data_IF_322924460363
#
_entry.id   IF_322924460363
#
_cell.length_a   1.000
_cell.length_b   1.000
_cell.length_c   1.000
_cell.angle_alpha   90.00
_cell.angle_beta   90.00
_cell.angle_gamma   90.00
#
_symmetry.space_group_name_H-M   'P 1'
#
loop_
_entity.id
_entity.type
_entity.pdbx_description
1 polymer ?
#
# COMPACT_ATOMS: atom_id res chain seq x y z
N UNK A 1 -0.62 6.47 -69.82
CA UNK A 1 -0.10 5.61 -69.44
C UNK A 1 0.83 6.39 -68.57
N UNK A 2 0.34 6.64 -67.46
CA UNK A 2 1.46 7.42 -66.57
C UNK A 2 2.25 6.11 -65.40
N UNK A 3 3.09 6.07 -65.07
CA UNK A 3 3.59 5.62 -63.95
C UNK A 3 3.46 5.95 -63.14
N UNK A 4 2.17 6.70 -62.51
CA UNK A 4 1.67 6.99 -60.95
C UNK A 4 0.83 6.07 -60.99
N UNK A 5 -0.21 5.14 -61.81
CA UNK A 5 -0.63 3.91 -61.43
C UNK A 5 0.17 2.87 -61.05
N UNK A 6 1.29 2.46 -61.57
CA UNK A 6 2.09 1.05 -61.45
C UNK A 6 2.92 1.90 -59.86
N UNK A 7 3.27 2.99 -59.79
CA UNK A 7 3.80 3.44 -58.61
C UNK A 7 2.96 3.13 -57.28
N UNK A 8 1.70 3.31 -57.46
CA UNK A 8 1.04 3.44 -56.81
C UNK A 8 0.02 2.55 -56.28
N UNK A 9 0.57 1.10 -57.44
CA UNK A 9 0.13 -0.29 -57.21
C UNK A 9 0.99 -0.90 -56.19
N UNK A 10 2.50 -0.53 -56.51
CA UNK A 10 3.95 -0.86 -55.57
C UNK A 10 3.53 -0.41 -54.37
N UNK A 11 3.12 0.93 -54.14
CA UNK A 11 2.77 1.45 -52.82
C UNK A 11 1.88 1.02 -51.94
N UNK A 12 0.87 0.39 -52.56
CA UNK A 12 0.29 -0.10 -51.79
C UNK A 12 0.46 -1.75 -51.04
N UNK A 13 0.94 -2.49 -52.34
CA UNK A 13 1.04 -3.48 -51.77
C UNK A 13 2.46 -3.51 -51.20
N UNK A 14 3.73 -2.37 -51.00
CA UNK A 14 4.61 -2.57 -50.14
C UNK A 14 3.89 -1.90 -48.77
N UNK A 15 2.99 -1.13 -48.74
CA UNK A 15 2.26 -0.91 -47.31
C UNK A 15 1.75 -1.58 -46.69
N UNK A 16 1.05 -2.40 -47.51
CA UNK A 16 0.90 -4.11 -46.67
C UNK A 16 1.33 -4.75 -45.63
N UNK A 17 2.48 -4.53 -46.10
CA UNK A 17 3.51 -5.18 -44.64
C UNK A 17 4.36 -4.14 -43.92
N UNK A 18 3.86 -3.32 -43.72
CA UNK A 18 4.33 -1.96 -42.89
C UNK A 18 2.90 -1.80 -41.93
N UNK A 19 1.86 -1.56 -42.68
CA UNK A 19 0.62 -1.83 -41.95
C UNK A 19 0.57 -2.99 -40.89
N UNK A 20 0.54 -3.70 -41.36
CA UNK A 20 0.51 -5.17 -40.16
C UNK A 20 1.92 -5.44 -39.22
N UNK A 21 2.72 -4.83 -39.76
CA UNK A 21 3.99 -4.71 -38.43
C UNK A 21 3.50 -3.45 -37.65
N UNK A 22 3.16 -2.52 -37.86
CA UNK A 22 2.95 -1.64 -37.14
C UNK A 22 1.69 -2.07 -36.08
N UNK A 23 0.40 -2.61 -36.47
CA UNK A 23 -0.78 -3.22 -35.67
C UNK A 23 0.02 -3.71 -34.87
N UNK A 24 1.30 -4.96 -35.28
CA UNK A 24 1.68 -6.23 -34.07
C UNK A 24 2.09 -5.31 -33.01
N UNK A 25 2.79 -4.41 -33.34
CA UNK A 25 3.75 -3.68 -32.40
C UNK A 25 3.13 -2.93 -31.70
N UNK A 26 2.05 -2.44 -32.43
CA UNK A 26 0.81 -1.99 -31.57
C UNK A 26 -0.14 -2.65 -30.49
N UNK A 27 -0.35 -3.68 -30.50
CA UNK A 27 -0.73 -4.96 -30.12
C UNK A 27 0.17 -5.27 -29.07
N UNK A 28 1.59 -5.58 -29.19
CA UNK A 28 2.52 -6.25 -28.66
C UNK A 28 2.82 -4.84 -27.39
N UNK A 29 2.67 -3.62 -27.32
CA UNK A 29 2.54 -2.60 -26.72
C UNK A 29 1.90 -2.62 -25.89
N UNK A 30 0.70 -2.69 -26.15
CA UNK A 30 -0.86 -2.91 -24.85
C UNK A 30 -0.81 -4.00 -24.31
N UNK A 31 -0.57 -4.99 -24.86
CA UNK A 31 -0.04 -6.27 -23.87
C UNK A 31 0.96 -6.27 -22.90
N UNK A 32 2.23 -5.47 -23.39
CA UNK A 32 2.86 -4.97 -22.54
C UNK A 32 2.47 -4.09 -21.33
N UNK A 33 1.66 -2.89 -21.82
CA UNK A 33 1.51 -1.95 -20.93
C UNK A 33 0.14 -2.78 -19.58
N UNK A 34 -0.09 -3.41 -19.86
CA UNK A 34 -1.15 -4.43 -19.18
C UNK A 34 -0.77 -5.54 -18.20
N UNK A 35 0.81 -6.11 -18.92
CA UNK A 35 1.86 -7.04 -17.94
C UNK A 35 2.04 -6.60 -17.00
N UNK A 36 2.76 -4.84 -17.39
CA UNK A 36 3.23 -3.75 -16.33
C UNK A 36 2.60 -3.21 -15.46
N UNK A 37 1.22 -3.13 -15.30
CA UNK A 37 0.67 -3.40 -14.77
C UNK A 37 -0.03 -3.68 -13.76
N UNK A 38 -0.31 -5.58 -14.23
CA UNK A 38 -0.72 -6.42 -13.28
C UNK A 38 0.94 -6.77 -12.07
N UNK A 39 1.80 -6.59 -12.98
CA UNK A 39 2.88 -6.73 -12.10
C UNK A 39 3.16 -6.21 -11.19
N UNK A 40 3.20 -4.89 -11.66
CA UNK A 40 3.34 -3.18 -10.25
C UNK A 40 2.01 -3.83 -9.48
N UNK A 41 0.65 -4.38 -9.48
CA UNK A 41 -0.12 -4.38 -8.68
C UNK A 41 0.05 -5.69 -7.85
N UNK A 42 0.47 -6.78 -8.24
CA UNK A 42 1.13 -8.07 -7.90
C UNK A 42 2.05 -7.51 -6.66
N UNK A 43 3.35 -6.71 -6.84
CA UNK A 43 4.53 -6.13 -6.84
C UNK A 43 3.84 -5.49 -5.12
N UNK A 44 2.89 -4.60 -5.69
CA UNK A 44 2.37 -3.65 -4.48
C UNK A 44 1.62 -4.59 -3.65
N UNK A 45 1.19 -5.32 -3.72
CA UNK A 45 0.14 -6.15 -3.40
C UNK A 45 0.88 -6.83 -1.96
N UNK A 46 2.22 -7.81 -3.11
CA UNK A 46 3.28 -8.50 -2.07
C UNK A 46 4.05 -7.72 -0.75
N UNK A 47 4.31 -6.20 -1.31
CA UNK A 47 4.96 -5.43 -0.65
C UNK A 47 4.06 -5.13 0.84
N UNK A 48 2.41 -4.61 -0.05
CA UNK A 48 1.79 -4.23 1.06
C UNK A 48 1.69 -5.48 2.33
N UNK A 49 1.41 -6.47 2.00
CA UNK A 49 1.05 -8.17 2.52
C UNK A 49 2.13 -7.75 3.22
N UNK A 50 3.08 -7.89 2.79
CA UNK A 50 4.54 -7.65 3.96
C UNK A 50 4.70 -6.47 4.49
N UNK A 51 4.30 -5.01 4.33
CA UNK A 51 4.46 -4.27 5.06
C UNK A 51 3.50 -4.69 6.56
N UNK A 52 2.33 -4.57 6.29
CA UNK A 52 1.13 -4.83 6.73
C UNK A 52 1.82 -6.14 8.12
N UNK A 53 2.16 -7.43 7.66
CA UNK A 53 2.74 -8.22 8.44
C UNK A 53 3.63 -7.61 9.41
N UNK A 54 4.52 -7.17 9.08
CA UNK A 54 5.69 -6.04 9.74
C UNK A 54 5.18 -5.34 10.92
N UNK A 55 4.28 -4.27 10.24
CA UNK A 55 3.10 -3.40 10.79
C UNK A 55 2.51 -4.85 12.02
N UNK A 56 1.65 -5.47 11.64
CA UNK A 56 1.12 -6.22 12.56
C UNK A 56 1.98 -7.62 13.69
N UNK A 57 3.13 -7.34 13.32
CA UNK A 57 4.13 -7.86 14.65
C UNK A 57 3.50 -6.71 15.48
N UNK A 58 3.47 -7.02 16.85
CA UNK A 58 2.67 -6.19 17.79
C UNK A 58 3.63 -5.13 17.27
N UNK A 59 3.55 -3.93 17.51
CA UNK A 59 3.64 -2.25 17.44
C UNK A 59 4.15 -3.11 19.01
N UNK A 60 4.99 -2.49 19.78
CA UNK A 60 6.25 -2.05 20.57
C UNK A 60 4.88 -2.01 21.99
N UNK A 61 5.25 -3.03 22.89
CA UNK A 61 5.18 -2.95 24.27
C UNK A 61 4.48 -1.28 24.46
N UNK A 62 3.31 -1.17 24.63
CA UNK A 62 2.08 0.27 25.47
C UNK A 62 2.93 -0.24 26.60
N UNK A 63 3.85 0.57 27.49
CA UNK A 63 4.18 0.35 28.42
C UNK A 63 3.00 1.56 29.05
N UNK A 64 2.09 0.56 29.59
CA UNK A 64 0.96 1.74 29.96
C UNK A 64 1.61 1.25 31.58
N UNK A 65 1.94 2.57 32.12
CA UNK A 65 2.75 3.12 33.13
C UNK A 65 1.53 2.73 34.46
N UNK A 66 1.43 1.48 35.22
CA UNK A 66 0.10 0.91 36.10
C UNK A 66 1.42 1.84 37.56
N UNK A 67 2.02 2.31 37.34
CA UNK A 67 2.55 3.03 38.89
C UNK A 67 1.21 4.23 39.41
N UNK A 68 0.18 4.64 38.58
CA UNK A 68 -0.74 5.20 39.26
C UNK A 68 -1.53 3.92 39.80
N UNK A 69 -1.85 2.60 39.86
CA UNK A 69 -2.90 1.90 40.52
C UNK A 69 -1.83 1.10 40.95
N UNK A 70 -0.70 0.96 41.51
CA UNK A 70 0.44 0.40 42.11
C UNK A 70 0.37 1.36 43.36
N UNK A 71 0.71 2.65 43.18
CA UNK A 71 -0.02 3.82 44.35
C UNK A 71 -1.05 4.22 45.39
N UNK A 72 -2.61 3.94 44.46
CA UNK A 72 -3.68 4.35 44.90
C UNK A 72 -3.96 3.34 46.51
N UNK A 73 -3.31 1.86 46.60
CA UNK A 73 -3.53 1.37 47.90
C UNK A 73 -3.15 2.07 49.10
N UNK A 74 -1.61 3.01 48.78
CA UNK A 74 -0.76 3.74 49.63
C UNK A 74 -1.73 4.96 50.09
N UNK A 75 -2.03 5.70 48.69
CA UNK A 75 -2.70 6.88 49.07
C UNK A 75 -4.25 6.64 49.70
N UNK A 76 -4.73 5.75 49.82
CA UNK A 76 -6.20 5.37 50.17
C UNK A 76 -6.07 4.90 51.49
N UNK A 77 -4.99 4.37 52.12
CA UNK A 77 -4.36 4.04 53.47
C UNK A 77 -4.27 5.17 54.49
N UNK A 78 -3.10 6.40 53.73
CA UNK A 78 -3.33 7.49 54.18
C UNK A 78 -3.84 8.76 54.59
N UNK A 79 -5.39 8.21 53.44
CA UNK A 79 -6.19 9.47 53.57
C UNK A 79 -7.15 9.12 54.21
N UNK A 80 -7.48 7.44 55.05
CA UNK A 80 -7.82 6.88 56.10
C UNK A 80 -7.41 7.52 57.19
N UNK A 81 -5.93 7.30 57.06
CA UNK A 81 -5.69 7.39 58.84
C UNK A 81 -5.78 8.51 58.68
N UNK A 82 -5.78 9.73 57.89
CA UNK A 82 -5.56 11.26 57.90
C UNK A 82 -7.62 11.71 58.31
N UNK A 83 -8.01 10.75 57.75
CA UNK A 83 -9.77 11.34 58.09
C UNK A 83 -10.26 10.90 59.52
N UNK A 84 -9.05 9.37 60.14
CA UNK A 84 -9.60 9.16 61.28
C UNK A 84 -8.68 10.18 62.69
N UNK A 85 -7.50 10.78 61.77
CA UNK A 85 -7.04 11.94 62.73
C UNK A 85 -7.94 13.34 63.22
N UNK A 86 -8.61 13.89 61.82
CA UNK A 86 -9.48 14.85 61.37
C UNK A 86 -10.58 14.63 61.98
N UNK A 87 -10.87 13.12 62.53
CA UNK A 87 -12.38 13.12 63.43
C UNK A 87 -12.20 13.12 64.66
N UNK A 88 -12.67 15.01 65.50
CA UNK A 88 -12.40 15.03 66.91
C UNK A 88 -13.29 14.20 67.91
N UNK A 89 -13.28 13.65 68.30
CA UNK A 89 -14.16 12.93 70.28
C UNK A 89 -15.43 14.06 69.42
N UNK A 90 -16.30 13.53 69.34
CA UNK A 90 -17.71 14.00 70.21
C UNK A 90 -17.16 13.34 71.87
#
# INVERSE_FOLDING_TARGET
>A
MSQEKVDKYKAEKANRKKNIKKQKLQNALHKCVIGVIGLALIGWIGYSAYNTYQTNRPVDEIQIDYSAVDELPQELSQAREAEAAETPAE
#
